data_IF_525024074260
#
_entry.id   IF_525024074260
#
_cell.length_a   1.000
_cell.length_b   1.000
_cell.length_c   1.000
_cell.angle_alpha   90.00
_cell.angle_beta   90.00
_cell.angle_gamma   90.00
#
_symmetry.space_group_name_H-M   'P 1'
#
loop_
_entity.id
_entity.type
_entity.pdbx_description
1 polymer ?
#
# COMPACT_ATOMS: atom_id res chain seq x y z
N UNK A 1 48.87 29.60 6.60
CA UNK A 1 49.68 29.92 5.13
C UNK A 1 49.13 30.53 4.51
N UNK A 2 49.27 31.86 4.52
CA UNK A 2 48.53 32.77 3.00
C UNK A 2 50.36 32.77 2.79
N UNK A 3 50.25 32.87 1.57
CA UNK A 3 50.90 34.00 0.73
C UNK A 3 50.22 34.01 -1.22
N UNK A 4 50.22 35.35 -1.93
CA UNK A 4 50.71 36.35 -1.45
C UNK A 4 49.70 37.10 -2.59
N UNK A 5 49.28 38.59 -2.28
CA UNK A 5 50.49 39.57 -2.24
C UNK A 5 51.03 39.73 -4.16
N UNK A 6 50.25 41.29 -4.52
CA UNK A 6 50.50 42.36 -4.35
C UNK A 6 50.58 43.39 -5.91
N UNK A 7 49.74 44.42 -5.80
CA UNK A 7 50.43 45.48 -5.49
C UNK A 7 49.16 46.92 -6.10
N UNK A 8 48.67 47.25 -5.15
CA UNK A 8 48.69 49.05 -5.85
C UNK A 8 49.25 50.04 -6.12
N UNK A 9 49.24 50.76 -6.71
CA UNK A 9 49.14 52.36 -7.36
C UNK A 9 48.47 53.36 -8.06
N UNK A 10 47.81 54.06 -7.92
CA UNK A 10 48.15 54.98 -7.59
C UNK A 10 47.26 56.53 -7.48
N UNK A 11 47.29 57.27 -6.03
CA UNK A 11 46.79 58.76 -5.84
C UNK A 11 45.24 59.07 -6.88
N UNK A 12 44.07 59.70 -6.34
CA UNK A 12 43.97 61.41 -5.75
C UNK A 12 43.55 62.16 -6.88
N UNK A 13 42.10 63.37 -6.79
CA UNK A 13 40.97 63.21 -6.47
C UNK A 13 40.04 64.23 -6.77
N UNK A 14 38.73 63.84 -6.57
CA UNK A 14 37.56 65.11 -6.92
C UNK A 14 36.68 64.88 -8.03
N UNK A 15 35.64 65.08 -8.37
CA UNK A 15 34.89 65.64 -6.96
C UNK A 15 33.26 65.22 -6.84
N UNK A 16 32.85 66.06 -6.01
CA UNK A 16 31.65 65.65 -5.55
C UNK A 16 29.95 65.96 -6.03
N UNK A 17 29.54 64.81 -6.66
CA UNK A 17 28.80 64.35 -7.76
C UNK A 17 26.86 64.22 -6.92
N UNK A 18 26.48 65.65 -6.71
CA UNK A 18 25.16 65.58 -5.83
C UNK A 18 24.35 64.34 -6.89
N UNK A 19 23.77 63.42 -6.51
CA UNK A 19 23.10 62.79 -7.12
C UNK A 19 21.31 62.68 -6.58
N UNK A 20 21.04 63.99 -7.79
CA UNK A 20 19.72 64.05 -7.32
C UNK A 20 18.73 62.26 -7.37
N UNK A 21 18.37 62.29 -6.63
CA UNK A 21 17.01 61.14 -6.17
C UNK A 21 16.12 61.26 -7.44
N UNK A 22 16.02 60.40 -8.25
CA UNK A 22 14.28 60.66 -9.45
C UNK A 22 13.51 60.70 -8.39
N UNK A 23 12.54 61.83 -9.08
CA UNK A 23 11.58 62.02 -8.68
C UNK A 23 10.41 60.48 -8.73
N UNK A 24 9.95 60.16 -7.77
CA UNK A 24 9.00 59.30 -7.88
C UNK A 24 7.87 59.97 -8.49
N UNK A 25 7.35 59.21 -9.72
CA UNK A 25 6.14 59.59 -10.21
C UNK A 25 5.23 59.24 -9.49
N UNK A 26 4.01 60.19 -8.74
CA UNK A 26 2.93 59.79 -8.30
C UNK A 26 1.96 58.78 -9.26
N UNK A 27 1.57 57.74 -8.98
CA UNK A 27 0.44 56.65 -9.24
C UNK A 27 -0.74 56.97 -8.99
N UNK A 28 -1.11 58.22 -8.33
CA UNK A 28 -2.83 58.67 -8.30
C UNK A 28 -3.12 59.09 -9.62
N UNK A 29 -4.25 58.30 -10.22
CA UNK A 29 -4.87 58.70 -11.44
C UNK A 29 -4.16 57.92 -12.74
N UNK A 30 -3.19 57.26 -12.68
CA UNK A 30 -2.87 56.57 -13.90
C UNK A 30 -3.90 55.38 -13.72
N UNK A 31 -5.13 55.74 -14.49
CA UNK A 31 -6.05 54.24 -14.85
C UNK A 31 -5.31 53.79 -16.14
N UNK A 32 -5.51 51.97 -15.95
CA UNK A 32 -4.54 51.31 -17.29
C UNK A 32 -5.67 51.43 -18.61
N UNK A 33 -5.31 51.51 -19.58
CA UNK A 33 -6.04 51.57 -20.82
C UNK A 33 -6.60 49.76 -20.84
N UNK A 34 -8.02 49.64 -20.70
CA UNK A 34 -8.10 47.99 -20.27
C UNK A 34 -8.48 48.15 -22.30
N UNK A 35 -8.15 47.13 -22.61
CA UNK A 35 -8.83 46.52 -24.24
C UNK A 35 -10.10 46.44 -24.08
N UNK A 36 -10.94 46.66 -25.06
CA UNK A 36 -11.96 45.88 -25.06
C UNK A 36 -12.20 44.51 -24.82
N UNK A 37 -11.15 43.83 -25.52
CA UNK A 37 -11.13 42.39 -25.12
C UNK A 37 -10.78 41.88 -23.97
N UNK A 38 -10.34 42.95 -22.93
CA UNK A 38 -10.71 42.32 -21.34
C UNK A 38 -11.63 42.94 -20.79
N UNK A 39 -12.45 43.78 -21.36
CA UNK A 39 -14.21 43.55 -20.72
C UNK A 39 -14.95 42.99 -21.26
N UNK A 40 -14.87 42.14 -22.40
CA UNK A 40 -15.36 41.07 -22.84
C UNK A 40 -14.99 39.80 -22.07
N UNK A 41 -13.43 39.40 -21.53
CA UNK A 41 -13.19 38.07 -20.92
C UNK A 41 -14.04 38.62 -19.40
N UNK A 42 -14.02 39.98 -19.01
CA UNK A 42 -14.51 40.35 -17.76
C UNK A 42 -16.24 39.46 -17.68
N UNK A 43 -16.60 40.02 -18.70
CA UNK A 43 -18.13 39.82 -18.95
C UNK A 43 -18.64 38.00 -19.33
N UNK A 44 -17.88 37.58 -19.95
CA UNK A 44 -17.89 36.14 -19.94
C UNK A 44 -17.90 35.14 -18.93
N UNK A 45 -16.78 35.85 -17.65
CA UNK A 45 -16.20 35.56 -16.59
C UNK A 45 -17.25 35.63 -15.71
N UNK A 46 -18.00 36.87 -15.30
CA UNK A 46 -19.15 36.98 -14.86
C UNK A 46 -20.58 35.75 -15.58
N UNK A 47 -21.23 35.81 -16.71
CA UNK A 47 -21.59 34.95 -17.27
C UNK A 47 -21.05 33.68 -17.25
N UNK A 48 -20.40 33.03 -16.76
CA UNK A 48 -19.49 31.52 -16.61
C UNK A 48 -20.00 31.78 -15.28
N UNK A 49 -19.99 32.29 -14.20
CA UNK A 49 -20.19 32.52 -12.62
C UNK A 49 -21.27 32.21 -12.95
N UNK A 50 -22.20 33.39 -13.40
CA UNK A 50 -24.19 33.34 -13.26
C UNK A 50 -24.14 31.31 -13.76
N UNK A 51 -23.26 31.16 -14.56
CA UNK A 51 -24.26 29.59 -15.38
C UNK A 51 -23.56 28.78 -14.24
N UNK A 52 -22.37 28.82 -13.54
CA UNK A 52 -21.55 27.96 -12.74
C UNK A 52 -22.60 27.86 -11.34
N UNK A 53 -23.70 28.71 -11.04
CA UNK A 53 -24.38 28.78 -9.79
C UNK A 53 -25.62 28.22 -9.90
N UNK A 54 -25.81 27.60 -11.04
CA UNK A 54 -26.87 26.55 -11.72
C UNK A 54 -26.43 25.19 -11.25
N UNK A 55 -25.95 24.54 -10.04
CA UNK A 55 -25.60 23.41 -9.44
C UNK A 55 -25.99 22.36 -10.45
N UNK A 56 -24.09 22.08 -10.25
CA UNK A 56 -24.16 20.82 -10.76
C UNK A 56 -24.31 20.15 -9.22
N UNK A 57 -24.70 19.27 -9.42
CA UNK A 57 -25.58 18.69 -8.13
C UNK A 57 -23.77 17.78 -7.27
N UNK A 58 -23.93 18.70 -6.04
CA UNK A 58 -22.98 18.03 -5.25
C UNK A 58 -22.67 16.49 -4.83
N UNK A 59 -21.86 15.86 -6.20
CA UNK A 59 -21.44 14.67 -5.98
C UNK A 59 -20.50 14.36 -4.48
N UNK A 60 -21.90 14.28 -3.65
CA UNK A 60 -21.55 13.23 -2.77
C UNK A 60 -21.88 11.99 -3.06
N UNK A 61 -20.43 11.56 -3.10
CA UNK A 61 -20.60 10.24 -3.13
C UNK A 61 -20.55 9.91 -2.06
N UNK A 62 -21.96 8.98 -1.87
CA UNK A 62 -22.18 7.80 -1.07
C UNK A 62 -21.72 7.32 -0.14
N UNK A 63 -20.61 7.05 0.48
CA UNK A 63 -19.61 6.17 0.70
C UNK A 63 -19.87 5.83 2.21
N UNK A 64 -20.13 4.42 2.25
CA UNK A 64 -20.58 3.93 3.96
C UNK A 64 -19.58 3.03 4.21
N UNK A 65 -19.04 2.54 5.45
CA UNK A 65 -18.15 1.92 6.31
C UNK A 65 -18.98 0.54 6.33
N UNK A 66 -18.46 -0.76 5.31
CA UNK A 66 -18.50 -1.49 5.35
C UNK A 66 -17.57 -2.61 5.94
N UNK A 67 -17.47 -3.29 6.97
CA UNK A 67 -16.75 -4.09 7.82
C UNK A 67 -17.55 -5.67 7.26
N UNK A 68 -16.25 -6.23 6.36
CA UNK A 68 -16.01 -7.46 5.92
C UNK A 68 -15.96 -8.70 7.17
N UNK A 69 -17.26 -9.69 6.39
CA UNK A 69 -17.47 -10.49 7.53
C UNK A 69 -16.84 -12.00 7.44
N UNK A 70 -15.87 -12.12 6.80
CA UNK A 70 -14.56 -12.79 7.01
C UNK A 70 -13.40 -12.57 7.96
N UNK A 71 -13.38 -11.39 7.58
CA UNK A 71 -12.15 -10.78 7.91
C UNK A 71 -11.97 -9.77 9.62
N UNK A 72 -13.49 -9.25 9.29
CA UNK A 72 -13.65 -7.81 9.95
C UNK A 72 -13.00 -6.40 10.03
N UNK A 73 -12.65 -6.45 8.61
CA UNK A 73 -12.01 -5.20 8.41
C UNK A 73 -12.67 -4.37 7.62
N UNK A 74 -12.77 -3.23 7.75
CA UNK A 74 -13.40 -1.91 6.96
C UNK A 74 -13.06 -1.68 6.04
N UNK A 75 -13.99 -1.16 5.16
CA UNK A 75 -13.50 -0.67 3.83
C UNK A 75 -14.81 0.61 3.87
N UNK A 76 -14.32 1.75 3.17
CA UNK A 76 -15.06 2.53 2.34
C UNK A 76 -15.51 2.16 1.26
N UNK A 77 -17.18 2.03 0.85
CA UNK A 77 -17.57 1.37 -0.09
C UNK A 77 -18.81 2.03 -0.52
N UNK A 78 -19.69 2.22 -2.20
CA UNK A 78 -20.87 2.48 -2.18
C UNK A 78 -21.75 1.45 -2.09
N UNK A 79 -22.99 1.73 -1.44
CA UNK A 79 -23.89 1.35 -1.41
C UNK A 79 -24.46 0.50 -2.60
N UNK A 80 -24.08 0.73 -3.64
CA UNK A 80 -24.26 -0.17 -4.72
C UNK A 80 -23.23 -1.30 -5.21
N UNK A 81 -22.29 -1.03 -4.57
CA UNK A 81 -21.10 -2.30 -4.66
C UNK A 81 -21.02 -2.95 -3.43
N UNK A 82 -22.15 -2.46 -2.33
CA UNK A 82 -22.23 -3.62 -1.28
C UNK A 82 -23.24 -4.63 -2.06
N UNK A 83 -24.19 -3.70 -2.86
CA UNK A 83 -25.60 -4.74 -2.70
C UNK A 83 -24.50 -5.80 -3.63
N UNK A 84 -24.00 -5.47 -5.02
CA UNK A 84 -23.37 -6.46 -5.96
C UNK A 84 -22.58 -7.73 -5.14
N UNK A 85 -21.99 -6.94 -4.57
CA UNK A 85 -20.99 -8.11 -3.59
C UNK A 85 -21.50 -9.04 -2.85
N UNK A 86 -23.12 -8.78 -2.05
CA UNK A 86 -23.74 -9.24 -1.43
C UNK A 86 -24.22 -10.63 -2.26
N UNK A 87 -24.99 -10.33 -3.19
CA UNK A 87 -25.37 -10.79 -4.19
C UNK A 87 -24.56 -11.73 -4.62
N UNK A 88 -23.51 -11.59 -5.15
CA UNK A 88 -22.10 -12.99 -5.60
C UNK A 88 -21.99 -13.69 -4.01
N UNK A 89 -21.90 -13.76 -3.10
CA UNK A 89 -21.33 -13.95 -1.77
C UNK A 89 -21.96 -14.53 -1.05
N UNK A 90 -23.79 -14.96 -1.23
CA UNK A 90 -24.43 -15.18 -0.34
C UNK A 90 -24.97 -14.62 0.35
N UNK A 91 -25.67 -13.30 0.55
CA UNK A 91 -25.56 -12.14 0.83
C UNK A 91 -25.01 -11.84 2.48
N UNK A 92 -23.50 -12.09 1.60
CA UNK A 92 -22.54 -11.83 2.94
C UNK A 92 -21.70 -10.56 2.11
N UNK A 93 -21.31 -9.71 2.77
CA UNK A 93 -20.83 -8.71 2.37
C UNK A 93 -18.89 -9.15 2.80
N UNK A 94 -18.16 -9.18 2.07
CA UNK A 94 -17.13 -9.67 1.43
C UNK A 94 -15.82 -8.10 1.15
N UNK A 95 -14.85 -8.44 1.98
CA UNK A 95 -13.37 -7.62 0.90
C UNK A 95 -12.81 -7.97 0.26
N UNK A 96 -12.39 -6.38 -0.83
CA UNK A 96 -11.70 -6.88 -2.30
C UNK A 96 -10.68 -8.45 -1.84
N UNK A 97 -9.82 -8.39 -0.93
CA UNK A 97 -8.96 -9.27 -0.81
C UNK A 97 -9.59 -10.44 -0.23
N UNK A 98 -10.32 -10.92 0.33
CA UNK A 98 -11.66 -11.90 0.71
C UNK A 98 -12.01 -12.36 -0.59
N UNK A 99 -12.37 -11.25 -1.39
CA UNK A 99 -13.09 -12.05 -2.60
C UNK A 99 -12.60 -12.43 -2.93
N UNK A 100 -11.44 -11.94 -3.79
CA UNK A 100 -10.32 -12.36 -4.51
C UNK A 100 -9.86 -14.24 -4.24
N UNK A 101 -9.80 -14.10 -3.14
CA UNK A 101 -9.05 -15.22 -2.07
C UNK A 101 -10.49 -16.61 -2.26
N UNK A 102 -11.62 -16.30 -2.06
CA UNK A 102 -13.23 -17.12 -2.07
C UNK A 102 -12.92 -17.69 -3.83
N UNK A 103 -13.01 -16.27 -4.51
CA UNK A 103 -12.81 -17.25 -6.20
C UNK A 103 -11.68 -17.91 -6.55
N UNK A 104 -10.54 -17.55 -5.90
CA UNK A 104 -9.67 -18.83 -6.64
C UNK A 104 -9.45 -19.80 -5.47
N UNK A 105 -10.07 -20.05 -4.59
CA UNK A 105 -10.49 -20.79 -3.97
C UNK A 105 -11.89 -22.06 -4.86
N UNK A 106 -12.56 -21.33 -5.22
CA UNK A 106 -13.81 -21.68 -5.81
C UNK A 106 -13.77 -22.47 -7.80
N UNK A 107 -12.53 -21.50 -8.22
CA UNK A 107 -12.03 -21.75 -9.48
C UNK A 107 -10.78 -23.26 -9.23
N UNK A 108 -10.08 -23.23 -8.73
CA UNK A 108 -9.03 -24.35 -7.80
C UNK A 108 -10.37 -25.80 -7.87
N UNK A 109 -11.25 -25.94 -7.38
CA UNK A 109 -12.06 -26.90 -7.48
C UNK A 109 -13.08 -27.34 -8.08
N UNK A 110 -12.06 -27.64 -9.43
CA UNK A 110 -13.23 -28.16 -10.87
C UNK A 110 -14.71 -27.97 -10.65
N UNK A 111 -14.86 -26.08 -10.38
CA UNK A 111 -16.27 -25.70 -10.71
C UNK A 111 -17.21 -25.80 -9.09
N UNK A 112 -15.91 -25.82 -7.89
CA UNK A 112 -16.52 -25.79 -6.69
C UNK A 112 -18.07 -24.28 -6.35
N UNK A 113 -18.80 -24.79 -5.70
CA UNK A 113 -19.69 -23.55 -5.53
C UNK A 113 -19.42 -22.50 -4.51
N UNK A 114 -19.08 -21.46 -5.05
CA UNK A 114 -19.05 -20.09 -4.38
C UNK A 114 -19.28 -19.80 -2.80
N UNK A 115 -20.44 -20.78 -2.46
CA UNK A 115 -20.55 -20.43 -1.14
C UNK A 115 -19.72 -21.67 -0.13
N UNK A 116 -19.10 -22.89 -1.06
CA UNK A 116 -18.55 -23.79 -0.13
C UNK A 116 -16.79 -23.17 -0.05
N UNK A 117 -16.73 -22.74 -1.06
CA UNK A 117 -15.24 -21.69 -0.94
C UNK A 117 -15.17 -20.53 0.33
N UNK A 118 -16.57 -19.80 0.38
CA UNK A 118 -16.55 -18.92 1.15
C UNK A 118 -16.80 -18.98 2.65
N UNK A 119 -17.53 -20.05 3.06
CA UNK A 119 -17.35 -21.02 3.69
C UNK A 119 -16.36 -21.69 4.50
N UNK A 120 -15.02 -22.30 3.57
CA UNK A 120 -13.63 -22.50 4.20
C UNK A 120 -12.94 -21.46 4.11
N UNK A 121 -13.53 -20.38 3.49
CA UNK A 121 -12.62 -19.00 3.49
C UNK A 121 -12.34 -18.30 4.96
N UNK A 122 -14.18 -18.24 5.50
CA UNK A 122 -14.56 -17.78 6.64
C UNK A 122 -14.01 -18.67 7.64
N UNK A 123 -14.10 -19.93 7.66
CA UNK A 123 -12.86 -20.82 8.87
C UNK A 123 -11.79 -20.73 8.90
N UNK A 124 -11.23 -20.40 7.73
CA UNK A 124 -9.19 -20.05 7.94
C UNK A 124 -9.59 -18.43 8.57
N UNK A 125 -10.29 -17.54 8.18
CA UNK A 125 -10.21 -15.92 8.43
C UNK A 125 -10.64 -16.03 10.17
N UNK A 126 -11.96 -17.40 10.49
CA UNK A 126 -11.98 -17.32 12.06
C UNK A 126 -11.18 -17.63 12.99
N UNK A 127 -10.20 -18.76 12.37
CA UNK A 127 -9.01 -19.03 13.35
C UNK A 127 -8.16 -17.94 13.29
N UNK A 128 -7.90 -17.59 12.11
CA UNK A 128 -6.33 -16.16 11.81
C UNK A 128 -6.71 -15.24 12.78
N UNK A 129 -8.21 -14.61 12.74
CA UNK A 129 -8.66 -13.90 13.35
C UNK A 129 -8.34 -13.74 15.45
N UNK A 130 -9.61 -15.62 15.97
CA UNK A 130 -9.08 -16.10 16.88
C UNK A 130 -7.96 -15.99 17.31
N UNK A 131 -6.64 -16.44 17.04
CA UNK A 131 -5.08 -16.96 17.02
C UNK A 131 -4.22 -16.27 16.49
N UNK A 132 -4.12 -16.10 15.55
CA UNK A 132 -3.49 -15.74 14.25
C UNK A 132 -3.07 -13.82 14.70
N UNK A 133 -4.18 -13.66 14.97
CA UNK A 133 -4.32 -11.81 15.38
C UNK A 133 -3.56 -11.64 16.75
N UNK A 134 -4.49 -12.18 17.70
CA UNK A 134 -3.97 -12.02 19.23
C UNK A 134 -2.81 -12.93 19.35
N UNK A 135 -2.06 -13.85 18.84
CA UNK A 135 -0.95 -14.17 19.48
C UNK A 135 0.03 -14.94 18.00
N UNK A 136 0.31 -14.09 17.01
CA UNK A 136 1.53 -14.38 15.72
C UNK A 136 1.96 -15.10 16.01
N UNK A 137 2.64 -14.84 17.38
CA UNK A 137 4.24 -16.36 18.07
C UNK A 137 3.33 -17.41 17.79
N UNK A 138 2.49 -17.67 18.63
CA UNK A 138 1.77 -18.99 18.92
C UNK A 138 1.35 -19.83 17.46
N UNK A 139 0.57 -19.09 16.33
CA UNK A 139 0.34 -19.43 14.83
C UNK A 139 1.92 -19.57 13.89
N UNK A 140 2.67 -19.21 14.55
CA UNK A 140 4.26 -19.79 13.98
C UNK A 140 4.68 -20.14 14.46
N UNK A 141 4.72 -20.74 15.60
CA UNK A 141 5.35 -22.02 16.48
C UNK A 141 4.64 -23.24 16.02
N UNK A 142 3.23 -23.01 15.73
CA UNK A 142 2.09 -24.20 15.53
C UNK A 142 2.75 -24.65 13.94
N UNK A 143 2.70 -23.98 13.04
CA UNK A 143 3.62 -24.07 11.83
C UNK A 143 4.63 -24.78 11.78
N UNK A 144 5.50 -24.12 12.46
CA UNK A 144 6.79 -24.89 12.48
C UNK A 144 7.17 -26.56 13.35
N UNK A 145 6.14 -26.83 14.35
CA UNK A 145 5.33 -27.84 14.86
C UNK A 145 4.96 -29.01 13.80
N UNK A 146 4.17 -28.14 12.96
CA UNK A 146 3.21 -29.15 12.19
C UNK A 146 4.22 -29.01 10.74
N UNK A 147 5.13 -28.74 10.59
CA UNK A 147 6.58 -28.75 9.59
C UNK A 147 7.06 -29.90 10.23
N UNK A 148 8.12 -29.63 10.86
CA UNK A 148 8.67 -30.53 12.04
C UNK A 148 7.52 -32.18 12.17
N UNK A 149 6.22 -32.34 12.56
CA UNK A 149 5.75 -33.49 12.31
C UNK A 149 5.73 -34.25 11.21
N UNK A 150 5.50 -33.31 10.06
CA UNK A 150 5.19 -33.96 8.74
C UNK A 150 6.59 -34.48 8.01
N UNK A 151 7.47 -33.59 8.30
CA UNK A 151 8.89 -34.37 7.94
C UNK A 151 9.41 -35.55 9.22
N UNK A 152 8.99 -35.73 10.30
CA UNK A 152 9.33 -36.88 11.18
C UNK A 152 8.31 -38.26 10.84
N UNK A 153 7.44 -37.76 10.04
CA UNK A 153 6.18 -38.89 10.05
C UNK A 153 6.06 -38.76 8.20
N UNK A 154 6.98 -38.89 7.32
CA UNK A 154 7.46 -39.11 6.01
C UNK A 154 7.81 -40.25 6.05
N UNK A 155 6.98 -41.62 6.02
CA UNK A 155 7.13 -42.42 5.30
C UNK A 155 8.60 -42.77 3.98
N UNK A 156 9.58 -43.04 4.04
CA UNK A 156 10.43 -42.38 3.21
C UNK A 156 9.89 -43.35 2.04
N UNK A 157 10.11 -43.15 0.43
CA UNK A 157 10.33 -44.51 -0.68
C UNK A 157 10.95 -45.78 0.22
N UNK A 158 12.11 -45.90 0.71
CA UNK A 158 12.41 -46.44 1.41
C UNK A 158 11.46 -47.71 2.23
N UNK A 159 10.50 -47.62 2.43
CA UNK A 159 10.18 -48.11 3.99
C UNK A 159 9.31 -49.65 3.22
N UNK A 160 9.43 -50.11 2.00
CA UNK A 160 9.70 -51.06 1.75
C UNK A 160 11.15 -52.06 1.94
N UNK A 161 12.07 -51.78 2.48
CA UNK A 161 12.64 -52.65 2.94
C UNK A 161 12.66 -53.25 4.34
N UNK A 162 12.75 -54.76 4.58
CA UNK A 162 12.55 -55.21 6.05
C UNK A 162 12.67 -54.60 6.74
N UNK A 163 12.77 -54.18 8.14
CA UNK A 163 12.87 -53.95 9.34
C UNK A 163 14.42 -54.60 9.48
N UNK A 164 15.19 -54.13 9.69
CA UNK A 164 16.62 -54.24 10.03
C UNK A 164 17.58 -52.83 10.38
N UNK A 165 17.93 -52.36 11.93
CA UNK A 165 19.06 -51.59 12.00
C UNK A 165 19.00 -50.28 11.54
N UNK A 166 19.30 -49.26 13.02
CA UNK A 166 19.15 -47.85 12.65
C UNK A 166 20.48 -47.35 12.06
N UNK A 167 20.64 -47.59 10.70
CA UNK A 167 21.82 -47.22 9.80
C UNK A 167 22.38 -46.02 10.30
N UNK A 168 22.97 -45.36 10.89
CA UNK A 168 23.56 -44.33 11.80
C UNK A 168 24.17 -43.99 9.88
N UNK A 169 24.06 -42.06 10.18
CA UNK A 169 24.52 -41.88 9.04
C UNK A 169 26.35 -41.75 8.54
N UNK A 170 26.65 -42.24 7.27
CA UNK A 170 28.24 -42.35 7.55
C UNK A 170 28.59 -41.39 6.89
N UNK A 171 28.54 -40.20 8.09
CA UNK A 171 29.54 -39.03 8.21
C UNK A 171 30.90 -39.01 9.04
N UNK A 172 31.28 -40.40 9.88
CA UNK A 172 32.18 -40.08 10.64
C UNK A 172 32.97 -41.60 10.88
N UNK A 173 34.01 -41.56 10.20
CA UNK A 173 34.90 -42.18 10.58
C UNK A 173 35.51 -42.22 11.90
N UNK A 174 35.17 -43.21 12.61
CA UNK A 174 36.00 -43.22 14.02
C UNK A 174 37.52 -43.54 14.09
N UNK A 175 38.20 -42.74 13.74
CA UNK A 175 39.62 -42.81 13.44
C UNK A 175 40.41 -43.52 14.88
N UNK A 176 40.13 -44.00 15.66
CA UNK A 176 40.60 -44.98 16.69
C UNK A 176 40.22 -46.40 17.13
N UNK A 177 41.19 -47.10 16.41
CA UNK A 177 41.59 -48.67 16.92
C UNK A 177 42.41 -49.20 15.75
N UNK A 178 44.01 -48.73 15.65
CA UNK A 178 44.76 -49.41 15.53
C UNK A 178 46.13 -49.73 15.97
N UNK A 179 46.12 -49.85 17.27
CA UNK A 179 47.69 -50.21 17.72
C UNK A 179 47.53 -51.49 18.62
N UNK A 180 46.97 -52.63 18.63
CA UNK A 180 47.18 -53.64 20.07
C UNK A 180 47.29 -54.58 18.67
N UNK A 181 48.18 -55.45 18.33
CA UNK A 181 49.11 -56.83 18.39
C UNK A 181 50.18 -56.74 17.16
#
# INVERSE_FOLDING_TARGET
>A
MAPNGDAAVAAAPAPVRRQSKPRRISMEGLQRAMSELALELARDKKQADADAAKQLPAITEQVEDARCECCGMQEECTPEYVRRVRERYCGRWVCGLCAEAVNGEAEGRHGGRTEEALEAHMAVCGRFNRVGRANPVLMQTEAMREILRKRSGSKSPRDHAPAGALARSSSCIPAITKDFN
#
